data_IF_901921978407
#
_entry.id   IF_901921978407
#
_cell.length_a   1.000
_cell.length_b   1.000
_cell.length_c   1.000
_cell.angle_alpha   90.00
_cell.angle_beta   90.00
_cell.angle_gamma   90.00
#
_symmetry.space_group_name_H-M   'P 1'
#
loop_
_entity.id
_entity.type
_entity.pdbx_description
1 polymer ?
#
# COMPACT_ATOMS: atom_id res chain seq x y z
N UNK A 1 6.34 -0.90 24.62
CA UNK A 1 7.38 -0.62 23.73
C UNK A 1 8.78 -1.16 23.72
N UNK A 2 9.33 -1.42 22.44
CA UNK A 2 10.30 -1.79 22.52
C UNK A 2 12.14 -0.89 22.54
N UNK A 3 12.62 -1.21 23.95
CA UNK A 3 13.32 -0.25 24.03
C UNK A 3 15.11 -0.50 23.66
N UNK A 4 15.22 -1.98 23.30
CA UNK A 4 16.83 -1.94 22.74
C UNK A 4 16.59 -3.60 21.76
N UNK A 5 16.92 -3.41 20.90
CA UNK A 5 17.31 -5.07 20.06
C UNK A 5 18.61 -4.89 19.68
N UNK A 6 19.19 -5.70 19.86
CA UNK A 6 21.13 -6.49 20.27
C UNK A 6 20.89 -7.78 19.96
N UNK A 7 22.13 -7.86 18.77
CA UNK A 7 22.56 -9.53 18.60
C UNK A 7 23.34 -10.44 19.41
N UNK A 8 22.96 -11.02 20.05
CA UNK A 8 23.62 -11.87 20.84
C UNK A 8 23.88 -13.23 20.21
N UNK A 9 24.68 -13.74 19.69
CA UNK A 9 25.65 -14.89 18.93
C UNK A 9 25.11 -14.73 17.50
N UNK A 10 23.92 -15.98 17.10
CA UNK A 10 22.86 -16.35 16.12
C UNK A 10 21.40 -15.87 16.72
N UNK A 11 20.95 -15.09 17.71
CA UNK A 11 20.12 -14.72 17.99
C UNK A 11 19.68 -13.29 18.25
N UNK A 12 18.69 -12.63 18.37
CA UNK A 12 18.36 -10.89 19.05
C UNK A 12 17.71 -11.28 20.14
N UNK A 13 18.33 -10.60 21.01
CA UNK A 13 17.85 -10.26 21.79
C UNK A 13 16.99 -8.91 22.36
N UNK A 14 15.84 -8.90 23.17
CA UNK A 14 15.27 -7.59 22.76
C UNK A 14 14.39 -7.79 23.89
N UNK A 15 15.23 -6.47 24.48
CA UNK A 15 14.58 -5.66 25.86
C UNK A 15 12.88 -4.62 25.58
N UNK A 16 12.00 -4.75 26.24
CA UNK A 16 11.19 -3.75 26.05
C UNK A 16 10.18 -3.73 27.45
N UNK A 17 9.31 -3.01 27.58
CA UNK A 17 8.27 -3.03 28.32
C UNK A 17 6.62 -3.53 28.44
N UNK A 18 6.59 -4.69 28.75
CA UNK A 18 5.21 -5.03 28.28
C UNK A 18 4.12 -4.78 29.47
N UNK A 19 3.08 -4.15 29.66
CA UNK A 19 2.59 -3.34 30.85
C UNK A 19 2.84 -3.26 31.99
N UNK A 20 3.94 -1.91 31.42
CA UNK A 20 4.74 -1.52 32.09
C UNK A 20 5.97 -2.04 33.16
N UNK A 21 5.76 -3.59 32.75
CA UNK A 21 7.03 -4.36 33.59
C UNK A 21 8.16 -4.05 32.27
N UNK A 22 9.45 -5.10 32.82
CA UNK A 22 10.45 -5.22 31.90
C UNK A 22 10.26 -6.58 31.63
N UNK A 23 10.90 -6.51 30.06
CA UNK A 23 10.27 -8.12 29.57
C UNK A 23 12.31 -8.09 28.69
N UNK A 24 12.30 -9.22 28.55
CA UNK A 24 13.18 -9.70 27.89
C UNK A 24 12.78 -11.07 27.12
N UNK A 25 13.32 -11.10 25.92
CA UNK A 25 13.11 -12.44 25.17
C UNK A 25 14.18 -12.49 24.27
N UNK A 26 14.64 -13.60 23.67
CA UNK A 26 15.63 -13.99 22.33
C UNK A 26 14.80 -14.61 21.01
N UNK A 27 14.63 -13.96 20.39
CA UNK A 27 14.62 -14.12 18.67
C UNK A 27 15.32 -14.73 17.82
N UNK A 28 14.87 -15.50 16.77
CA UNK A 28 15.74 -15.94 15.52
C UNK A 28 15.50 -14.78 14.35
N UNK A 29 14.10 -14.22 14.70
CA UNK A 29 13.95 -13.52 13.08
C UNK A 29 13.05 -12.22 13.88
N UNK A 30 13.12 -10.78 13.55
CA UNK A 30 12.13 -9.57 13.64
C UNK A 30 11.82 -9.67 12.32
N UNK A 31 10.31 -9.40 11.88
CA UNK A 31 9.59 -9.32 10.53
C UNK A 31 8.94 -7.98 10.99
N UNK A 32 9.86 -6.82 9.92
CA UNK A 32 9.00 -5.12 10.31
C UNK A 32 8.03 -4.83 9.14
N UNK A 33 6.49 -5.22 9.58
CA UNK A 33 5.38 -4.98 8.49
C UNK A 33 4.57 -3.94 8.92
N UNK A 34 5.20 -2.77 9.37
CA UNK A 34 5.02 -1.48 9.82
C UNK A 34 4.55 -0.57 8.18
N UNK A 35 3.89 -1.29 7.39
CA UNK A 35 3.73 -0.17 6.22
C UNK A 35 4.96 0.20 5.30
N UNK A 36 4.40 1.13 4.30
CA UNK A 36 5.51 1.68 3.85
C UNK A 36 4.93 3.19 3.36
N UNK A 37 6.41 3.96 2.59
CA UNK A 37 5.93 5.32 2.20
C UNK A 37 6.63 5.92 1.08
N UNK A 38 6.24 6.51 0.19
CA UNK A 38 6.89 6.64 -1.20
C UNK A 38 8.26 7.70 -0.79
N UNK A 39 9.24 7.59 -1.05
CA UNK A 39 10.00 8.39 -1.87
C UNK A 39 9.98 9.91 -2.55
N UNK A 40 9.55 10.90 -1.90
CA UNK A 40 9.41 11.72 -3.20
C UNK A 40 10.52 12.89 -3.28
N UNK A 41 11.86 12.23 -3.01
CA UNK A 41 13.27 13.37 -2.65
C UNK A 41 13.63 13.88 -4.47
N UNK A 42 12.89 13.12 -5.21
CA UNK A 42 13.67 13.43 -6.66
C UNK A 42 12.44 14.66 -7.27
N UNK A 43 11.58 14.85 -6.62
CA UNK A 43 10.69 15.60 -7.03
C UNK A 43 10.45 16.72 -6.20
N UNK A 44 11.83 17.32 -5.43
CA UNK A 44 11.59 18.36 -4.74
C UNK A 44 11.35 19.60 -5.37
N UNK A 45 11.59 19.99 -6.90
CA UNK A 45 11.41 21.12 -7.61
C UNK A 45 10.51 20.96 -8.26
N UNK A 46 9.60 20.01 -8.19
CA UNK A 46 8.38 20.19 -8.90
C UNK A 46 7.04 20.50 -7.77
N UNK A 47 6.44 21.51 -8.09
CA UNK A 47 4.96 21.63 -7.16
C UNK A 47 4.02 21.00 -7.21
N UNK A 48 4.13 20.28 -5.75
CA UNK A 48 3.28 18.72 -5.49
C UNK A 48 2.67 19.78 -4.18
N UNK A 49 1.26 18.57 -4.37
CA UNK A 49 0.68 18.92 -2.93
C UNK A 49 0.19 17.86 -2.34
N UNK A 50 0.43 17.78 -0.58
CA UNK A 50 0.32 16.50 0.06
C UNK A 50 -0.48 16.54 0.95
N UNK A 51 -1.57 15.69 1.05
CA UNK A 51 -2.35 15.44 2.49
C UNK A 51 -1.03 15.36 3.53
N UNK A 52 -1.32 16.15 4.99
CA UNK A 52 -0.87 15.55 6.00
C UNK A 52 -0.61 14.46 6.59
N UNK A 53 -2.06 13.78 6.30
CA UNK A 53 -2.33 12.66 7.07
C UNK A 53 -2.05 11.17 6.44
N UNK A 54 -2.51 11.30 5.07
CA UNK A 54 -1.84 10.13 3.75
C UNK A 54 -0.78 10.55 3.52
N UNK A 55 -0.91 11.69 3.02
CA UNK A 55 0.56 11.93 2.21
C UNK A 55 0.40 11.83 0.54
N UNK A 56 -1.10 12.08 0.30
CA UNK A 56 -1.29 11.88 -1.41
C UNK A 56 -1.90 13.11 -1.66
N UNK A 57 -2.42 12.98 -3.10
CA UNK A 57 -2.71 14.36 -3.68
C UNK A 57 -4.11 14.78 -2.66
N UNK A 58 -4.23 16.12 -2.34
CA UNK A 58 -5.79 16.17 -1.53
C UNK A 58 -6.42 15.93 -2.12
N UNK A 59 -6.97 15.93 -3.49
CA UNK A 59 -8.02 15.77 -3.90
C UNK A 59 -8.50 13.94 -3.59
N UNK A 60 -7.40 13.23 -3.45
CA UNK A 60 -7.88 11.78 -3.40
C UNK A 60 -7.53 11.34 -2.06
N UNK A 61 -6.94 12.28 -1.26
CA UNK A 61 -7.02 12.00 0.42
C UNK A 61 -7.75 11.50 1.06
N UNK A 62 -9.44 12.17 1.16
CA UNK A 62 -10.43 11.79 1.86
C UNK A 62 -11.09 9.98 1.15
N UNK A 63 -10.74 9.44 -0.03
CA UNK A 63 -11.20 8.90 -0.66
C UNK A 63 -10.39 7.76 -0.15
N UNK A 64 -9.11 7.44 0.54
CA UNK A 64 -8.10 6.64 0.75
C UNK A 64 -8.06 6.69 2.05
N UNK A 65 -8.36 7.33 3.15
CA UNK A 65 -7.95 7.57 4.33
C UNK A 65 -8.73 6.00 4.61
N UNK A 66 -7.48 5.62 5.51
CA UNK A 66 -7.60 3.91 5.69
C UNK A 66 -8.62 4.11 7.33
N UNK A 67 -9.20 5.21 7.91
CA UNK A 67 -9.84 5.00 8.97
C UNK A 67 -11.37 5.47 8.69
N UNK A 68 -11.70 5.17 6.92
CA UNK A 68 -13.03 5.08 6.73
C UNK A 68 -13.35 4.30 5.90
N UNK A 69 -11.90 4.08 4.77
CA UNK A 69 -12.42 2.81 3.45
C UNK A 69 -11.32 1.84 3.97
N UNK A 70 -11.39 0.72 3.44
CA UNK A 70 -11.37 -0.67 3.39
C UNK A 70 -10.47 -0.68 1.63
N UNK A 71 -9.78 -1.42 0.92
CA UNK A 71 -9.79 -2.15 -0.10
C UNK A 71 -10.91 -1.92 -1.43
N UNK A 72 -12.03 -2.59 -0.71
CA UNK A 72 -12.98 -2.60 -1.30
C UNK A 72 -13.68 -1.83 -1.81
N UNK A 73 -13.67 -0.12 -0.96
CA UNK A 73 -15.02 0.60 -0.50
C UNK A 73 -13.82 2.18 -1.20
N UNK A 74 -12.91 1.75 -1.37
CA UNK A 74 -12.06 2.78 -2.05
C UNK A 74 -12.75 2.92 -3.19
N UNK A 75 -13.41 4.44 -4.10
CA UNK A 75 -14.23 4.25 -5.33
C UNK A 75 -13.27 4.83 -6.03
N UNK A 76 -13.17 4.57 -7.23
CA UNK A 76 -12.67 4.19 -8.73
C UNK A 76 -12.11 6.07 -8.53
N UNK A 77 -10.68 6.64 -9.75
CA UNK A 77 -10.39 7.85 -9.31
C UNK A 77 -9.15 7.76 -10.18
N UNK A 78 -9.10 9.16 -10.93
CA UNK A 78 -8.38 9.33 -12.14
C UNK A 78 -7.78 10.39 -12.01
N UNK A 79 -7.34 11.10 -13.27
CA UNK A 79 -7.10 12.18 -13.53
C UNK A 79 -7.60 13.77 -12.47
N UNK A 80 -8.63 13.83 -12.25
CA UNK A 80 -9.69 14.34 -11.38
C UNK A 80 -8.91 14.51 -10.08
N UNK A 81 -8.34 13.31 -9.23
CA UNK A 81 -8.00 13.45 -7.80
C UNK A 81 -6.84 13.31 -7.66
N UNK A 82 -5.85 12.78 -9.15
CA UNK A 82 -4.40 12.62 -9.28
C UNK A 82 -3.64 13.85 -9.31
N UNK A 83 -4.59 15.40 -9.85
CA UNK A 83 -3.52 16.30 -10.21
C UNK A 83 -2.91 17.14 -8.99
N UNK A 84 -1.58 17.68 -9.32
CA UNK A 84 -0.72 18.72 -8.43
C UNK A 84 -0.64 19.87 -9.03
N UNK A 85 -0.40 21.00 -8.00
CA UNK A 85 -0.11 22.16 -8.69
C UNK A 85 0.30 22.05 -10.11
N UNK A 86 1.35 21.13 -10.07
CA UNK A 86 2.40 21.65 -11.28
C UNK A 86 1.63 21.25 -12.53
N UNK A 87 1.30 22.26 -13.30
CA UNK A 87 0.55 21.75 -14.48
C UNK A 87 1.33 20.98 -15.21
N UNK A 88 0.48 19.67 -15.95
CA UNK A 88 0.70 18.61 -16.66
C UNK A 88 0.92 17.35 -16.35
N UNK A 89 1.21 17.56 -14.19
CA UNK A 89 2.00 16.45 -13.65
C UNK A 89 1.16 15.63 -13.05
N UNK A 90 1.24 14.50 -12.87
CA UNK A 90 0.64 13.14 -11.66
C UNK A 90 1.19 12.57 -11.36
N UNK A 91 1.15 12.00 -10.39
CA UNK A 91 1.87 10.96 -9.41
C UNK A 91 0.42 9.76 -9.45
N UNK A 92 0.57 8.57 -9.93
CA UNK A 92 -0.04 7.19 -10.26
C UNK A 92 0.68 6.14 -9.53
N UNK A 93 0.02 5.14 -9.38
CA UNK A 93 0.10 3.99 -8.90
C UNK A 93 0.35 4.30 -7.09
N UNK A 94 0.80 3.59 -6.35
CA UNK A 94 1.11 3.18 -4.71
C UNK A 94 1.40 4.43 -4.35
N UNK A 95 2.73 5.07 -5.35
CA UNK A 95 3.07 6.14 -4.51
C UNK A 95 2.11 7.67 -4.71
N UNK A 96 1.02 7.46 -5.37
CA UNK A 96 -0.27 8.45 -4.94
C UNK A 96 -0.96 8.38 -4.25
N UNK A 97 -0.70 7.42 -3.12
CA UNK A 97 -1.55 6.62 -2.19
C UNK A 97 -0.62 7.09 -0.59
N UNK A 98 0.55 7.82 -0.97
CA UNK A 98 1.22 7.82 0.20
C UNK A 98 1.39 6.88 1.51
N UNK A 99 0.97 7.07 2.07
CA UNK A 99 0.99 6.30 3.35
C UNK A 99 -0.59 5.49 3.66
N UNK A 100 -1.38 5.48 2.34
CA UNK A 100 -3.10 4.37 2.71
C UNK A 100 -2.21 3.26 2.67
N UNK A 101 -2.74 2.07 3.28
CA UNK A 101 -2.31 0.57 2.79
C UNK A 101 -3.11 0.13 1.67
N UNK A 102 -4.35 0.66 1.62
CA UNK A 102 -5.49 -0.14 0.66
C UNK A 102 -5.43 0.27 -0.99
N UNK A 103 -3.95 0.24 -1.73
CA UNK A 103 -3.76 0.28 -2.92
C UNK A 103 -3.84 -1.16 -3.56
N UNK A 104 -5.02 -1.00 -4.55
CA UNK A 104 -5.00 -2.16 -5.74
C UNK A 104 -3.85 -1.45 -6.87
N UNK A 105 -3.73 -3.08 -7.85
CA UNK A 105 -3.18 -2.64 -8.87
C UNK A 105 -4.06 -2.62 -9.87
N UNK A 106 -5.45 -3.05 -9.77
CA UNK A 106 -6.45 -2.63 -10.31
C UNK A 106 -7.06 -1.73 -10.62
N UNK A 107 -6.83 -0.70 -9.28
CA UNK A 107 -6.93 1.14 -8.95
C UNK A 107 -6.03 1.43 -9.43
N UNK A 108 -4.30 1.13 -9.73
CA UNK A 108 -3.68 1.73 -10.51
C UNK A 108 -3.81 1.72 -12.52
N UNK A 109 -4.50 0.57 -12.53
CA UNK A 109 -4.48 0.72 -14.08
C UNK A 109 -5.39 1.32 -14.29
N UNK A 110 -6.80 1.56 -13.96
CA UNK A 110 -7.49 3.05 -14.18
C UNK A 110 -6.92 4.22 -13.86
N UNK A 111 -6.16 4.27 -12.92
CA UNK A 111 -5.50 5.85 -12.97
C UNK A 111 -4.65 5.73 -13.59
N UNK A 112 -3.49 5.15 -13.92
CA UNK A 112 -3.08 5.14 -15.73
C UNK A 112 -3.89 5.34 -17.23
N UNK A 113 -4.69 4.83 -16.97
CA UNK A 113 -5.98 4.69 -18.19
C UNK A 113 -6.18 6.31 -18.31
N UNK A 114 -6.99 6.37 -17.01
CA UNK A 114 -7.71 7.88 -16.97
C UNK A 114 -6.20 8.79 -17.45
N UNK A 115 -5.51 8.81 -16.72
CA UNK A 115 -4.21 10.15 -16.95
C UNK A 115 -3.57 9.96 -18.52
N UNK A 116 -3.76 8.82 -19.36
CA UNK A 116 -3.19 8.61 -20.31
C UNK A 116 -4.36 8.74 -21.35
N UNK A 117 -5.75 9.37 -21.01
CA UNK A 117 -6.47 9.63 -21.96
C UNK A 117 -6.49 10.88 -21.90
N UNK A 118 -6.08 11.61 -20.81
CA UNK A 118 -6.26 13.29 -20.58
C UNK A 118 -5.27 13.74 -21.20
N UNK A 119 -3.48 13.13 -21.48
CA UNK A 119 -2.60 13.34 -21.95
C UNK A 119 -2.86 13.34 -23.37
N UNK A 120 -3.54 12.53 -23.68
CA UNK A 120 -4.16 12.03 -25.59
C UNK A 120 -4.95 13.42 -25.80
N UNK A 121 -5.56 14.03 -25.17
CA UNK A 121 -7.02 15.24 -25.19
C UNK A 121 -7.89 14.56 -25.10
N UNK A 122 -8.07 13.31 -24.69
CA UNK A 122 -9.13 12.89 -24.54
C UNK A 122 -10.42 13.28 -23.36
N UNK A 123 -10.32 14.26 -23.06
CA UNK A 123 -10.62 15.03 -21.87
C UNK A 123 -12.19 14.04 -20.82
N UNK A 124 -13.30 13.69 -22.01
CA UNK A 124 -14.39 12.88 -21.82
C UNK A 124 -13.80 11.24 -21.19
N UNK A 125 -13.18 11.04 -22.18
CA UNK A 125 -12.49 9.41 -21.88
C UNK A 125 -12.09 9.50 -20.32
N UNK A 126 -11.05 10.57 -19.97
CA UNK A 126 -10.48 10.52 -18.52
C UNK A 126 -10.97 10.80 -17.91
N UNK A 127 -11.93 11.30 -17.81
CA UNK A 127 -13.24 11.36 -16.54
C UNK A 127 -14.38 10.16 -16.06
N UNK A 128 -14.54 9.30 -17.58
CA UNK A 128 -14.79 7.98 -17.08
C UNK A 128 -14.71 7.41 -15.89
N UNK A 129 -15.23 6.67 -15.49
CA UNK A 129 -14.90 5.82 -14.33
C UNK A 129 -15.37 4.19 -14.81
N UNK A 130 -14.03 2.94 -15.50
CA UNK A 130 -14.02 1.79 -15.81
C UNK A 130 -13.89 1.15 -15.17
N UNK A 131 -13.56 0.83 -14.02
CA UNK A 131 -13.05 -0.18 -13.14
C UNK A 131 -14.48 -0.05 -12.25
N UNK A 132 -14.46 -1.51 -11.86
CA UNK A 132 -15.80 -2.10 -10.95
C UNK A 132 -15.05 -3.08 -10.05
N UNK A 133 -15.24 -3.04 -9.28
CA UNK A 133 -14.07 -3.93 -7.65
C UNK A 133 -15.57 -4.37 -7.65
N UNK A 134 -15.21 -5.78 -7.24
CA UNK A 134 -16.50 -6.52 -6.35
C UNK A 134 -16.19 -6.23 -5.15
N UNK A 135 -17.98 -5.65 -4.34
CA UNK A 135 -18.25 -5.23 -2.96
C UNK A 135 -17.43 -6.05 -1.78
N UNK A 136 -17.12 -7.13 -2.18
CA UNK A 136 -16.61 -8.00 -1.26
C UNK A 136 -15.32 -8.92 -1.16
N UNK A 137 -14.35 -9.24 -0.88
CA UNK A 137 -13.05 -10.29 -1.48
C UNK A 137 -11.87 -9.93 -1.76
N UNK A 138 -11.51 -8.74 -2.39
CA UNK A 138 -10.48 -8.06 -2.39
C UNK A 138 -9.50 -7.92 -1.41
N UNK A 139 -9.95 -8.26 -0.50
CA UNK A 139 -8.48 -7.82 1.30
C UNK A 139 -9.30 -9.00 2.15
N UNK A 140 -10.18 -9.50 1.42
CA UNK A 140 -10.21 -10.89 3.08
C UNK A 140 -8.97 -11.77 2.67
N UNK A 141 -8.45 -11.59 3.69
CA UNK A 141 -7.36 -13.06 3.73
C UNK A 141 -8.42 -14.11 4.14
N UNK A 142 -8.06 -14.89 2.77
CA UNK A 142 -8.73 -16.27 2.88
C UNK A 142 -7.64 -16.66 4.13
N UNK A 143 -8.80 -16.92 5.14
CA UNK A 143 -7.84 -17.53 6.21
C UNK A 143 -7.51 -18.91 6.38
N UNK A 144 -6.28 -18.79 6.79
CA UNK A 144 -5.13 -19.56 6.88
C UNK A 144 -5.70 -20.93 6.81
N UNK A 145 -5.57 -22.33 6.06
CA UNK A 145 -6.33 -23.12 5.98
C UNK A 145 -5.76 -23.60 6.63
N UNK A 146 -6.20 -23.92 7.95
CA UNK A 146 -5.56 -24.88 8.92
C UNK A 146 -5.53 -26.26 7.88
N UNK A 147 -4.53 -26.29 7.92
CA UNK A 147 -3.68 -26.98 6.72
C UNK A 147 -3.59 -28.73 7.24
N UNK A 148 -4.54 -29.49 7.09
CA UNK A 148 -4.65 -30.56 7.69
C UNK A 148 -3.82 -31.02 7.21
N UNK A 149 -2.87 -32.10 7.72
CA UNK A 149 -1.64 -32.58 6.90
C UNK A 149 -2.43 -33.57 5.61
N UNK A 150 -2.18 -33.43 4.29
CA UNK A 150 -1.91 -33.97 3.39
C UNK A 150 -2.15 -33.81 2.02
N UNK A 151 -0.92 -32.34 1.25
CA UNK A 151 -0.74 -33.14 0.00
C UNK A 151 0.20 -32.00 -0.48
N UNK A 152 1.18 -32.48 -0.54
CA UNK A 152 2.38 -31.33 -1.03
C UNK A 152 2.45 -30.57 -2.35
N UNK A 153 2.01 -29.31 -2.61
CA UNK A 153 2.02 -28.35 -3.55
C UNK A 153 3.35 -28.65 -4.77
N UNK A 154 3.72 -28.86 -4.22
CA UNK A 154 5.67 -29.03 -4.67
C UNK A 154 6.38 -30.32 -5.53
N UNK A 155 5.77 -30.56 -6.58
CA UNK A 155 6.13 -31.07 -7.67
C UNK A 155 8.08 -31.53 -7.24
N UNK A 156 8.45 -33.18 -6.63
CA UNK A 156 9.54 -33.22 -6.36
C UNK A 156 10.46 -33.24 -7.12
N UNK A 157 11.81 -33.29 -6.94
CA UNK A 157 13.14 -33.02 -8.07
C UNK A 157 12.69 -34.31 -9.17
N UNK A 158 13.14 -33.82 -10.42
CA UNK A 158 13.71 -34.29 -11.18
C UNK A 158 14.33 -35.65 -11.41
N UNK A 159 13.56 -36.65 -12.12
CA UNK A 159 14.35 -37.78 -12.27
C UNK A 159 15.54 -37.97 -13.03
N UNK A 160 16.88 -38.38 -12.84
CA UNK A 160 18.08 -38.44 -12.94
C UNK A 160 18.08 -39.07 -14.76
#
# INVERSE_FOLDING_TARGET
AVDRIETQGEKLAVDAHLAGKPFSMAVDRIVVTTGFRPDLSFLGEIRIALDPVVEAPPALAPLIDPNFHSCGTVPAHGIAELAHPEPGFTIVGSKSYGRAPTFLMATGYEQVRSVVADIAGDHAAAREVRLVLPETGVCSAVGVATVSESAGCCGGPSPA
#
